data_IF_437628470773
#
_entry.id   IF_437628470773
#
_cell.length_a   1.000
_cell.length_b   1.000
_cell.length_c   1.000
_cell.angle_alpha   90.00
_cell.angle_beta   90.00
_cell.angle_gamma   90.00
#
_symmetry.space_group_name_H-M   'P 1'
#
loop_
_entity.id
_entity.type
_entity.pdbx_description
1 polymer ?
#
# COMPACT_ATOMS: atom_id res chain seq x y z
N UNK A 1 -13.36 6.18 20.47
CA UNK A 1 -13.80 5.20 19.70
C UNK A 1 -12.94 4.75 18.81
N UNK A 2 -12.58 3.46 18.47
CA UNK A 2 -11.99 2.79 17.60
C UNK A 2 -12.61 2.85 16.06
N UNK A 3 -12.05 3.65 15.25
CA UNK A 3 -12.24 3.77 14.14
C UNK A 3 -12.15 2.58 13.01
N UNK A 4 -13.11 2.01 12.87
CA UNK A 4 -12.89 0.91 11.79
C UNK A 4 -13.06 2.13 10.21
N UNK A 5 -12.54 2.30 9.45
CA UNK A 5 -12.31 2.12 7.92
C UNK A 5 -12.99 1.42 7.21
N UNK A 6 -14.58 1.82 6.51
CA UNK A 6 -15.07 1.01 5.77
C UNK A 6 -14.44 0.24 4.65
N UNK A 7 -13.03 0.85 4.28
CA UNK A 7 -12.39 0.54 3.30
C UNK A 7 -11.61 -0.64 3.45
N UNK A 8 -11.57 -0.89 5.25
CA UNK A 8 -10.88 -1.80 5.41
C UNK A 8 -11.38 -2.95 6.21
N UNK A 9 -12.77 -2.63 6.16
CA UNK A 9 -13.57 -3.53 6.93
C UNK A 9 -13.89 -4.74 5.81
N UNK A 10 -13.25 -5.99 6.64
CA UNK A 10 -13.54 -7.23 5.69
C UNK A 10 -12.23 -7.75 4.96
N UNK A 11 -11.87 -6.83 4.80
CA UNK A 11 -10.45 -7.61 3.92
C UNK A 11 -10.15 -8.55 4.02
N UNK A 12 -9.20 -9.19 3.21
CA UNK A 12 -8.84 -10.62 3.28
C UNK A 12 -7.78 -10.54 2.66
N UNK A 13 -6.21 -11.37 2.03
CA UNK A 13 -5.41 -11.30 1.46
C UNK A 13 -5.66 -11.64 -0.09
N UNK A 14 -6.86 -12.26 -0.59
CA UNK A 14 -7.10 -12.48 -1.57
C UNK A 14 -8.15 -11.34 -2.13
N UNK A 15 -7.93 -10.84 -1.13
CA UNK A 15 -8.77 -8.69 -1.81
C UNK A 15 -7.48 -8.29 -2.33
N UNK A 16 -6.27 -8.64 -2.34
CA UNK A 16 -5.25 -8.31 -2.86
C UNK A 16 -4.87 -8.67 -4.19
N UNK A 17 -4.64 -7.81 -5.43
CA UNK A 17 -4.39 -8.52 -6.94
C UNK A 17 -3.05 -8.99 -6.63
N UNK A 18 -2.22 -9.76 -7.99
CA UNK A 18 -1.10 -9.88 -8.11
C UNK A 18 -0.12 -8.49 -8.10
N UNK A 19 0.69 -8.35 -7.42
CA UNK A 19 1.66 -7.58 -7.40
C UNK A 19 2.35 -7.12 -8.72
N UNK A 20 2.32 -5.93 -9.17
CA UNK A 20 2.76 -5.10 -10.82
C UNK A 20 3.95 -5.51 -10.39
N UNK A 21 4.84 -5.17 -9.74
CA UNK A 21 6.00 -5.49 -9.59
C UNK A 21 6.52 -5.98 -8.37
N UNK A 22 6.58 -7.41 -8.15
CA UNK A 22 6.66 -8.32 -7.21
C UNK A 22 8.42 -7.99 -6.39
N UNK A 23 8.00 -7.55 -5.11
CA UNK A 23 9.11 -7.22 -4.35
C UNK A 23 10.15 -5.97 -4.87
N UNK A 24 9.36 -4.85 -5.39
CA UNK A 24 10.23 -3.86 -5.81
C UNK A 24 9.33 -2.80 -5.90
N UNK A 25 9.99 -1.11 -5.19
CA UNK A 25 9.15 -0.23 -6.18
C UNK A 25 9.46 0.32 -7.17
N UNK A 26 8.51 0.18 -7.91
CA UNK A 26 8.38 -0.03 -9.57
C UNK A 26 9.09 1.65 -9.86
N UNK A 27 8.75 3.00 -9.29
CA UNK A 27 8.71 4.11 -9.76
C UNK A 27 10.27 3.88 -9.09
N UNK A 28 10.92 3.36 -7.95
CA UNK A 28 12.58 3.60 -7.48
C UNK A 28 13.44 3.20 -8.46
N UNK A 29 12.82 1.88 -9.41
CA UNK A 29 13.38 1.36 -10.15
C UNK A 29 13.81 2.07 -11.16
N UNK A 30 12.71 2.85 -11.73
CA UNK A 30 13.10 3.98 -12.81
C UNK A 30 13.93 4.90 -12.40
N UNK A 31 13.69 5.21 -11.05
CA UNK A 31 14.33 6.58 -10.71
C UNK A 31 15.52 6.52 -10.44
N UNK A 32 16.05 5.16 -10.17
CA UNK A 32 17.06 4.78 -9.42
C UNK A 32 17.53 5.07 -7.71
N UNK A 33 16.30 5.01 -7.45
CA UNK A 33 16.15 5.48 -6.01
C UNK A 33 16.14 4.03 -4.81
N UNK A 34 16.32 4.61 -3.62
CA UNK A 34 16.11 3.05 -3.07
C UNK A 34 14.97 3.14 -2.05
N UNK A 35 14.60 1.84 -1.73
CA UNK A 35 13.33 2.30 -0.79
C UNK A 35 13.94 1.39 0.63
N UNK A 36 13.28 1.95 1.86
CA UNK A 36 13.49 1.24 3.11
C UNK A 36 12.23 0.16 3.03
N UNK A 37 11.10 0.29 2.34
CA UNK A 37 9.98 -0.80 2.76
C UNK A 37 8.97 -0.88 1.64
N UNK A 38 8.14 -1.41 1.71
CA UNK A 38 7.29 -1.69 0.29
C UNK A 38 5.77 -1.29 0.88
N UNK A 39 4.86 -0.89 -0.10
CA UNK A 39 3.16 -1.15 0.43
C UNK A 39 2.64 -1.54 -1.35
N UNK A 40 1.55 -2.72 -1.37
CA UNK A 40 0.77 -2.76 -2.34
C UNK A 40 -0.48 -2.21 -2.32
N UNK A 41 -0.79 -1.87 -3.09
CA UNK A 41 -2.27 -0.96 -3.59
C UNK A 41 -3.26 -2.48 -3.48
N UNK A 42 -4.15 -2.03 -2.98
CA UNK A 42 -5.36 -3.34 -2.33
C UNK A 42 -6.60 -3.15 -3.87
N UNK A 43 -6.21 -1.79 -4.64
CA UNK A 43 -7.41 -1.90 -5.97
C UNK A 43 -6.48 -2.31 -7.05
N UNK A 44 -5.39 -2.25 -6.82
CA UNK A 44 -4.44 -2.41 -8.50
C UNK A 44 -3.32 -3.26 -8.25
N UNK A 45 -2.70 -3.65 -7.00
CA UNK A 45 -1.65 -4.33 -7.15
C UNK A 45 -0.41 -3.64 -7.18
N UNK A 46 -0.30 -2.18 -7.49
CA UNK A 46 1.30 -1.61 -7.41
C UNK A 46 1.73 -1.24 -6.19
N UNK A 47 2.97 -1.44 -6.51
CA UNK A 47 3.72 -1.44 -5.60
C UNK A 47 4.61 -0.17 -4.97
N UNK A 48 4.56 0.65 -4.00
CA UNK A 48 5.27 1.28 -4.14
C UNK A 48 5.94 1.50 -2.83
N UNK A 49 6.87 2.56 -2.66
CA UNK A 49 7.85 2.49 -0.89
C UNK A 49 6.97 3.15 -0.34
N UNK A 50 7.38 3.23 0.84
CA UNK A 50 7.11 3.79 2.02
C UNK A 50 7.06 5.11 2.48
N UNK A 51 6.69 5.52 3.32
CA UNK A 51 6.88 7.66 3.61
C UNK A 51 8.46 7.42 4.15
N UNK A 52 8.66 5.99 4.77
CA UNK A 52 10.14 6.19 5.36
C UNK A 52 11.66 6.62 4.35
N UNK A 53 10.71 6.25 2.93
CA UNK A 53 11.82 5.82 2.15
C UNK A 53 11.79 7.64 1.42
N UNK A 54 12.87 7.64 0.35
CA UNK A 54 12.91 8.60 -0.28
C UNK A 54 12.28 9.46 -0.83
N UNK A 55 11.34 8.50 -1.74
CA UNK A 55 10.29 8.77 -2.82
C UNK A 55 9.31 8.70 -2.74
N UNK A 56 8.68 8.25 -1.25
CA UNK A 56 7.40 7.89 -0.60
C UNK A 56 6.06 7.41 -1.89
N UNK A 57 6.87 6.32 -3.17
CA UNK A 57 5.80 6.14 -3.97
C UNK A 57 4.63 5.60 -3.40
N UNK A 58 4.04 4.80 -2.44
CA UNK A 58 3.00 4.36 -2.34
C UNK A 58 1.96 5.66 -2.40
N UNK A 59 2.33 6.64 -1.49
CA UNK A 59 1.92 7.78 -1.20
C UNK A 59 1.81 8.39 -2.12
N UNK A 60 2.29 8.37 -3.29
CA UNK A 60 2.67 9.49 -4.80
C UNK A 60 1.51 8.50 -5.01
N UNK A 61 1.31 7.46 -5.47
CA UNK A 61 0.60 6.59 -5.76
C UNK A 61 -1.16 6.65 -5.62
N UNK A 62 -1.45 6.73 -4.21
CA UNK A 62 -2.61 7.12 -3.68
C UNK A 62 -2.79 8.68 -4.09
N UNK A 63 -2.03 9.83 -4.35
CA UNK A 63 -2.88 11.11 -4.81
C UNK A 63 -3.11 10.85 -6.23
N UNK A 64 -2.03 10.10 -6.72
CA UNK A 64 -2.50 9.81 -8.65
C UNK A 64 -3.97 9.22 -8.86
N UNK A 65 -4.16 7.91 -8.27
CA UNK A 65 -5.25 7.24 -8.06
C UNK A 65 -6.48 7.50 -7.35
N UNK A 66 -5.95 8.04 -6.14
CA UNK A 66 -6.96 7.80 -5.22
C UNK A 66 -7.50 6.67 -4.46
N UNK A 67 -6.86 5.79 -4.85
CA UNK A 67 -7.00 4.08 -4.53
C UNK A 67 -5.98 3.87 -3.09
N UNK A 68 -7.61 3.97 -2.02
CA UNK A 68 -7.36 4.41 -0.33
C UNK A 68 -6.08 2.93 -0.28
N UNK A 69 -6.35 2.09 -0.06
CA UNK A 69 -6.00 0.92 0.57
C UNK A 69 -4.82 0.22 0.80
N UNK A 70 -3.52 -0.16 0.95
CA UNK A 70 -3.06 -0.89 0.87
C UNK A 70 -2.23 -1.70 2.29
N UNK A 71 -0.91 -2.79 1.76
CA UNK A 71 -0.71 -3.33 3.27
C UNK A 71 1.16 -3.11 2.47
N UNK A 72 1.66 -3.49 3.61
CA UNK A 72 3.03 -3.86 3.46
C UNK A 72 3.22 -4.93 3.11
N UNK A 73 4.74 -4.85 2.43
CA UNK A 73 5.26 -5.97 1.52
C UNK A 73 6.61 -6.33 2.23
N UNK A 74 6.87 -7.60 2.46
CA UNK A 74 6.28 -8.73 2.22
C UNK A 74 4.69 -8.79 3.22
N UNK A 75 4.17 -9.51 2.66
CA UNK A 75 2.30 -9.35 2.79
C UNK A 75 2.36 -9.91 3.89
N UNK A 76 1.47 -8.70 4.76
CA UNK A 76 1.31 -8.38 6.33
C UNK A 76 0.39 -8.16 6.90
N UNK A 77 -0.65 -8.87 7.81
CA UNK A 77 -1.61 -8.76 8.04
C UNK A 77 -2.10 -7.22 8.43
N UNK A 78 -1.45 -6.11 8.39
CA UNK A 78 -2.19 -4.97 9.13
C UNK A 78 -2.42 -4.06 7.49
N UNK A 79 -3.28 -3.55 7.45
CA UNK A 79 -3.44 -2.29 6.02
C UNK A 79 -3.74 -1.39 6.91
N UNK A 80 -3.73 -0.33 5.60
CA UNK A 80 -3.52 1.21 5.88
C UNK A 80 -4.37 1.38 4.92
N UNK A 81 -5.78 2.85 5.26
CA UNK A 81 -6.49 3.18 4.60
C UNK A 81 -6.32 5.15 4.76
N UNK A 82 -5.48 5.31 3.39
CA UNK A 82 -5.24 6.72 3.27
C UNK A 82 -5.94 8.14 3.51
N UNK A 83 -7.35 7.40 3.62
CA UNK A 83 -8.53 8.63 2.95
C UNK A 83 -8.74 8.40 4.72
N UNK A 84 -8.68 7.50 5.65
CA UNK A 84 -9.19 7.94 7.21
C UNK A 84 -8.15 7.92 7.92
N UNK A 85 -6.69 7.78 7.03
CA UNK A 85 -5.94 7.46 8.04
C UNK A 85 -5.91 6.51 9.10
N UNK A 86 -6.23 5.64 8.79
CA UNK A 86 -6.73 4.33 9.52
C UNK A 86 -5.59 2.88 9.10
N UNK A 87 -5.41 2.61 10.50
CA UNK A 87 -5.05 1.21 10.08
C UNK A 87 -6.23 0.06 11.07
N UNK A 88 -5.75 -1.23 9.81
CA UNK A 88 -6.74 -2.20 10.07
C UNK A 88 -6.01 -3.60 10.08
N UNK A 89 -6.89 -4.61 10.29
CA UNK A 89 -5.66 -5.90 9.74
C UNK A 89 -6.63 -6.98 8.97
N UNK A 90 -5.93 -7.89 8.39
CA UNK A 90 -6.38 -8.46 7.43
C UNK A 90 -7.43 -9.51 8.31
N UNK A 91 -8.81 -9.81 7.83
CA UNK A 91 -9.65 -11.28 8.29
C UNK A 91 -9.07 -13.18 7.48
#
# INVERSE_FOLDING_TARGET
MAKSCEDLSGLTPEDFPPQTTPDACEECLKEGTVWVALRECQSCGHVGCCDSSTGKHATKHFHDTQHPVMRAVPPASWVWCYVHEAQGALE
#
